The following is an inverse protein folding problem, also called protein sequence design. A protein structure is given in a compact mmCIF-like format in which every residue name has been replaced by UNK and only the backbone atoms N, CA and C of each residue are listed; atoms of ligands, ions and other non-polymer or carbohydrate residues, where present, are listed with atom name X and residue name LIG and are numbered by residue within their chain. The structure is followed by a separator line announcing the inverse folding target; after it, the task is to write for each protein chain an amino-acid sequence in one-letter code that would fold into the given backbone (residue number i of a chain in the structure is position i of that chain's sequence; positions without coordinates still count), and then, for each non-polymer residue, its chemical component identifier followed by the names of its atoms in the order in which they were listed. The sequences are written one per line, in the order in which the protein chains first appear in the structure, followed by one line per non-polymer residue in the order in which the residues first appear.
data_IF_478252457092
#
_entry.id   IF_478252457092
#
_cell.length_a   1.000
_cell.length_b   1.000
_cell.length_c   1.000
_cell.angle_alpha   90.00
_cell.angle_beta   90.00
_cell.angle_gamma   90.00
#
_symmetry.space_group_name_H-M   'P 1'
#
loop_
_entity.id
_entity.type
_entity.pdbx_description
1 polymer ?
#
# COMPACT_ATOMS: atom_id res chain seq x y z
N UNK A 1 7.09 -2.54 -12.94
CA UNK A 1 6.49 -1.63 -12.79
C UNK A 1 7.21 -0.54 -14.05
N UNK A 2 6.88 -0.23 -14.84
CA UNK A 2 7.11 0.92 -16.11
C UNK A 2 6.89 2.31 -15.59
N UNK A 3 8.12 3.11 -15.96
CA UNK A 3 8.09 4.41 -15.42
C UNK A 3 6.56 5.38 -16.34
N UNK A 4 6.07 4.60 -17.07
CA UNK A 4 5.10 5.20 -18.19
C UNK A 4 3.72 5.37 -17.33
N UNK A 5 3.29 3.74 -17.16
CA UNK A 5 2.02 4.18 -16.25
C UNK A 5 1.92 4.70 -14.81
N UNK A 6 3.24 4.74 -14.25
CA UNK A 6 2.84 5.68 -12.81
C UNK A 6 2.12 6.23 -12.37
N UNK A 7 1.29 7.12 -13.12
CA UNK A 7 1.21 8.34 -12.57
C UNK A 7 -0.07 8.88 -13.94
N UNK A 8 -0.49 7.90 -14.56
CA UNK A 8 -1.54 8.07 -15.36
C UNK A 8 -3.05 8.39 -15.05
N UNK A 9 -3.06 8.32 -14.09
CA UNK A 9 -4.45 8.92 -13.31
C UNK A 9 -4.41 9.90 -12.94
N UNK A 10 -2.94 10.96 -12.88
CA UNK A 10 -2.99 12.73 -12.83
C UNK A 10 -3.39 13.52 -14.54
N UNK A 11 -4.23 14.68 -14.19
CA UNK A 11 -4.54 15.34 -15.56
C UNK A 11 -3.45 16.06 -15.82
N UNK A 12 -2.39 15.77 -17.14
CA UNK A 12 -1.62 16.16 -18.47
C UNK A 12 -1.44 17.93 -17.70
N UNK A 13 -0.23 18.04 -17.56
CA UNK A 13 0.21 19.41 -17.50
C UNK A 13 -0.45 20.21 -18.74
N UNK A 14 -0.75 21.67 -18.43
CA UNK A 14 -1.30 22.09 -19.58
C UNK A 14 -0.52 22.58 -20.30
N UNK A 15 0.14 22.32 -21.77
CA UNK A 15 1.26 22.85 -22.73
C UNK A 15 0.76 24.29 -22.69
N UNK A 16 2.36 25.19 -22.59
CA UNK A 16 1.78 26.37 -22.23
C UNK A 16 1.92 27.33 -23.89
N UNK A 17 0.96 27.19 -23.85
CA UNK A 17 0.58 28.68 -25.12
C UNK A 17 0.75 29.88 -24.89
N UNK A 18 2.52 30.54 -25.21
CA UNK A 18 2.60 31.31 -24.80
C UNK A 18 1.44 32.31 -25.72
N UNK A 19 1.08 33.80 -24.96
CA UNK A 19 0.35 34.63 -25.68
C UNK A 19 1.32 35.30 -26.68
N UNK A 20 1.52 35.65 -27.85
CA UNK A 20 1.66 36.49 -28.80
C UNK A 20 1.00 37.43 -28.74
N UNK A 21 1.85 39.15 -28.20
CA UNK A 21 1.00 40.41 -28.30
C UNK A 21 1.31 40.86 -28.93
N UNK A 22 0.43 42.01 -29.43
CA UNK A 22 0.70 42.91 -30.10
C UNK A 22 0.76 43.50 -31.72
N UNK A 23 -0.46 43.86 -31.89
CA UNK A 23 -0.73 44.08 -33.72
C UNK A 23 -1.97 44.83 -33.91
N UNK A 24 -1.51 46.02 -33.75
CA UNK A 24 -2.82 47.20 -34.07
C UNK A 24 -3.12 47.40 -35.59
N UNK A 25 -4.49 46.86 -35.88
CA UNK A 25 -4.83 46.99 -37.67
C UNK A 25 -6.43 47.35 -37.56
N UNK A 26 -6.80 47.97 -38.26
CA UNK A 26 -8.41 48.66 -37.98
C UNK A 26 -9.17 48.05 -38.95
N UNK A 27 -10.50 47.57 -38.39
CA UNK A 27 -12.07 47.72 -38.64
C UNK A 27 -12.30 46.52 -39.69
N UNK A 28 -13.33 45.75 -39.05
CA UNK A 28 -14.62 45.93 -39.88
C UNK A 28 -15.83 45.25 -38.76
N UNK A 29 -16.90 45.61 -39.10
CA UNK A 29 -18.39 45.17 -38.26
C UNK A 29 -18.88 44.38 -38.50
N UNK A 30 -18.88 42.85 -38.00
CA UNK A 30 -19.92 41.99 -38.23
C UNK A 30 -20.04 41.24 -36.95
N UNK A 31 -21.37 41.36 -37.11
CA UNK A 31 -22.06 40.54 -35.44
C UNK A 31 -22.57 38.90 -35.81
N UNK A 32 -22.29 38.48 -35.00
CA UNK A 32 -22.72 37.33 -34.94
C UNK A 32 -23.61 37.00 -34.44
N UNK A 33 -24.39 35.72 -35.05
CA UNK A 33 -26.28 35.80 -34.66
C UNK A 33 -26.67 34.96 -33.38
N UNK A 34 -27.85 35.34 -33.37
CA UNK A 34 -28.06 34.99 -31.82
C UNK A 34 -28.40 33.14 -31.55
N UNK A 35 -27.97 32.72 -30.36
CA UNK A 35 -28.12 31.36 -29.88
C UNK A 35 -29.47 30.74 -30.28
N UNK A 36 -29.95 29.53 -30.35
CA UNK A 36 -31.05 28.81 -30.36
C UNK A 36 -31.83 28.52 -28.94
N UNK A 37 -33.41 28.45 -28.80
CA UNK A 37 -34.03 28.54 -27.61
C UNK A 37 -33.91 26.97 -27.19
N UNK A 38 -34.00 26.66 -25.91
CA UNK A 38 -33.43 25.68 -25.00
C UNK A 38 -34.72 24.88 -25.34
N UNK A 39 -34.69 23.35 -25.74
CA UNK A 39 -35.43 22.48 -25.46
C UNK A 39 -36.89 22.39 -24.49
N UNK A 40 -37.92 21.89 -24.68
CA UNK A 40 -39.26 21.85 -23.93
C UNK A 40 -39.13 20.85 -23.02
N UNK A 41 -39.75 20.65 -21.58
CA UNK A 41 -39.40 19.83 -20.36
C UNK A 41 -40.91 18.28 -20.91
N UNK A 42 -39.73 17.74 -20.94
CA UNK A 42 -40.25 16.04 -20.78
C UNK A 42 -40.26 15.56 -19.41
N UNK A 43 -41.79 14.63 -19.13
CA UNK A 43 -42.21 14.97 -17.37
C UNK A 43 -40.92 13.60 -16.85
N UNK A 44 -40.44 13.76 -15.46
CA UNK A 44 -40.15 12.58 -14.84
C UNK A 44 -41.03 12.00 -13.75
N UNK A 45 -41.35 11.12 -14.29
CA UNK A 45 -42.29 9.80 -12.96
C UNK A 45 -41.48 9.55 -11.80
N UNK A 46 -41.91 9.93 -10.80
CA UNK A 46 -41.21 9.49 -9.57
C UNK A 46 -41.72 8.49 -8.30
N UNK A 47 -41.30 7.30 -7.74
CA UNK A 47 -42.09 6.67 -7.06
C UNK A 47 -41.94 7.10 -5.60
N UNK A 48 -42.47 7.46 -4.93
CA UNK A 48 -43.02 7.56 -3.52
C UNK A 48 -41.91 7.19 -2.44
N UNK A 49 -41.80 7.71 -1.06
CA UNK A 49 -40.96 7.58 0.25
C UNK A 49 -42.74 6.40 0.93
N UNK A 50 -41.96 5.44 1.80
CA UNK A 50 -42.67 4.73 2.96
C UNK A 50 -41.93 4.93 4.68
N UNK A 51 -42.21 5.84 4.92
CA UNK A 51 -43.48 6.02 6.13
C UNK A 51 -43.04 4.76 7.76
N UNK A 52 -42.41 5.95 8.85
CA UNK A 52 -42.67 5.66 9.84
C UNK A 52 -42.01 4.14 10.50
N UNK A 53 -41.55 3.77 11.91
CA UNK A 53 -41.43 4.79 13.10
C UNK A 53 -40.23 4.22 13.48
N UNK A 54 -40.42 4.50 15.37
CA UNK A 54 -40.41 5.83 16.01
C UNK A 54 -39.40 6.01 16.63
N UNK A 55 -39.34 7.16 17.68
CA UNK A 55 -38.11 7.51 18.95
C UNK A 55 -39.09 8.63 20.53
N UNK A 56 -39.52 7.17 21.03
CA UNK A 56 -39.79 7.65 22.31
C UNK A 56 -39.17 8.48 23.17
N UNK A 57 -39.16 9.10 24.05
CA UNK A 57 -38.59 10.13 25.17
C UNK A 57 -38.75 9.61 26.83
N UNK A 58 -37.94 9.49 27.56
CA UNK A 58 -37.58 9.28 28.75
C UNK A 58 -36.10 10.39 29.32
N UNK A 59 -36.40 11.29 29.49
CA UNK A 59 -36.38 12.61 30.73
C UNK A 59 -35.22 12.31 31.56
N UNK A 60 -34.99 13.47 31.67
CA UNK A 60 -34.24 13.82 32.64
C UNK A 60 -33.80 14.70 34.21
N UNK A 61 -33.60 14.76 35.06
CA UNK A 61 -33.41 15.56 35.90
C UNK A 61 -32.48 16.26 37.02
N UNK A 62 -32.09 16.97 37.41
CA UNK A 62 -30.12 17.09 37.93
C UNK A 62 -29.98 17.31 39.36
N UNK A 63 -29.57 17.85 39.79
CA UNK A 63 -29.10 18.52 41.16
C UNK A 63 -28.51 18.02 42.27
N UNK A 64 -27.25 17.97 43.00
CA UNK A 64 -26.03 18.97 42.79
C UNK A 64 -25.22 18.54 44.26
N UNK A 65 -24.02 18.18 43.53
CA UNK A 65 -23.04 19.33 44.15
C UNK A 65 -22.94 20.07 45.49
N UNK A 66 -21.31 19.40 46.16
CA UNK A 66 -20.88 20.89 47.15
C UNK A 66 -19.82 19.71 47.33
N UNK A 67 -18.21 20.25 46.87
CA UNK A 67 -17.21 20.92 47.97
C UNK A 67 -16.84 20.03 49.05
N UNK A 68 -14.97 20.19 48.65
CA UNK A 68 -14.13 19.66 49.45
C UNK A 68 -13.33 20.00 50.73
N UNK A 69 -12.19 18.89 50.49
CA UNK A 69 -10.93 19.62 51.52
C UNK A 69 -10.54 18.81 53.14
N UNK A 70 -9.72 18.33 53.26
CA UNK A 70 -8.32 18.24 54.20
C UNK A 70 -7.61 16.34 54.25
N UNK A 71 -6.40 16.94 54.21
CA UNK A 71 -5.31 16.60 54.18
C UNK A 71 -4.71 16.10 56.11
N UNK A 72 -3.44 15.02 56.04
CA UNK A 72 -3.45 13.96 55.78
C UNK A 72 -2.50 12.79 56.79
N UNK A 73 -2.55 11.75 56.41
CA UNK A 73 -1.71 10.83 56.50
C UNK A 73 -1.87 9.72 57.51
N UNK A 74 -0.84 8.68 58.14
CA UNK A 74 -0.36 7.96 57.36
C UNK A 74 -0.40 6.42 57.33
N UNK A 75 0.19 5.35 56.99
CA UNK A 75 0.35 4.14 56.91
C UNK A 75 -0.92 2.59 57.11
N UNK A 76 0.07 1.45 56.32
CA UNK A 76 -0.51 0.05 56.48
C UNK A 76 -1.82 0.23 55.22
N UNK A 77 -1.30 -1.33 54.21
CA UNK A 77 -1.65 -1.92 53.60
C UNK A 77 -3.31 -2.24 52.66
N UNK A 78 -2.71 -2.97 51.79
CA UNK A 78 -3.76 -3.59 50.63
C UNK A 78 -4.69 -2.76 49.46
N UNK A 79 -4.54 -3.17 47.81
CA UNK A 79 -4.91 -2.63 47.24
C UNK A 79 -5.57 -3.01 46.11
N UNK A 80 -6.83 -2.58 46.67
CA UNK A 80 -8.20 -2.29 44.94
C UNK A 80 -8.73 -0.86 44.82
N UNK A 81 -8.86 -0.27 43.69
CA UNK A 81 -9.37 -1.31 42.62
C UNK A 81 -10.03 -0.18 41.10
N UNK A 82 -10.38 -1.39 40.13
CA UNK A 82 -11.17 -0.42 38.98
C UNK A 82 -9.76 0.08 37.97
N UNK A 83 -9.82 0.10 36.70
CA UNK A 83 -11.13 0.12 35.77
C UNK A 83 -11.90 -1.28 35.08
N UNK A 84 -12.85 -1.85 34.80
CA UNK A 84 -13.19 -3.00 33.99
C UNK A 84 -13.44 -2.74 32.42
N UNK A 85 -12.37 -2.86 31.80
CA UNK A 85 -12.07 -2.73 30.64
C UNK A 85 -13.56 -4.41 29.88
N UNK A 86 -13.93 -4.57 28.71
CA UNK A 86 -15.00 -5.35 27.98
C UNK A 86 -14.21 -6.27 27.67
N UNK A 87 -13.86 -7.29 28.89
CA UNK A 87 -13.46 -8.41 28.25
C UNK A 87 -14.22 -9.46 27.71
N UNK A 88 -14.86 -9.38 26.41
CA UNK A 88 -15.24 -10.88 26.13
C UNK A 88 -14.59 -11.81 26.23
N UNK A 89 -14.86 -12.84 26.81
CA UNK A 89 -14.23 -14.15 27.69
C UNK A 89 -15.10 -15.11 27.28
N UNK A 90 -14.68 -15.56 25.61
CA UNK A 90 -14.87 -16.65 24.82
C UNK A 90 -14.59 -18.17 25.98
N UNK A 91 -15.60 -19.13 26.26
CA UNK A 91 -14.87 -20.23 26.82
C UNK A 91 -13.97 -21.23 25.71
N UNK A 92 -12.59 -21.19 25.86
CA UNK A 92 -11.61 -22.18 25.58
C UNK A 92 -10.68 -22.29 27.02
N UNK A 93 -10.51 -22.75 27.70
CA UNK A 93 -9.21 -23.16 28.70
C UNK A 93 -9.25 -24.64 28.12
N UNK A 94 -8.14 -24.45 27.03
CA UNK A 94 -7.21 -25.78 26.66
C UNK A 94 -6.00 -25.04 25.91
N UNK A 95 -4.92 -25.90 27.07
CA UNK A 95 -4.06 -25.30 26.60
C UNK A 95 -3.51 -25.79 25.32
N UNK A 96 -3.58 -25.63 23.84
CA UNK A 96 -3.54 -26.72 22.99
C UNK A 96 -2.08 -26.93 22.71
N UNK A 97 -1.55 -27.55 22.57
CA UNK A 97 0.15 -28.54 21.81
C UNK A 97 0.96 -27.68 21.15
N UNK A 98 1.81 -26.91 21.38
CA UNK A 98 2.48 -26.35 20.49
C UNK A 98 2.08 -26.98 19.23
N UNK A 99 2.28 -28.12 18.68
CA UNK A 99 2.73 -29.67 17.48
C UNK A 99 0.80 -28.66 16.95
N UNK A 100 -0.10 -28.67 17.98
CA UNK A 100 -1.35 -28.50 17.21
C UNK A 100 -1.26 -26.82 16.61
N UNK A 101 -0.58 -25.83 17.34
CA UNK A 101 -0.54 -24.39 17.22
C UNK A 101 0.68 -24.04 15.95
N UNK A 102 1.68 -25.21 15.64
CA UNK A 102 2.17 -24.93 14.91
C UNK A 102 1.08 -25.35 13.24
N UNK A 103 0.75 -26.91 13.21
CA UNK A 103 -0.42 -27.01 12.26
C UNK A 103 -1.61 -26.43 11.82
N UNK A 104 -2.07 -25.46 13.05
CA UNK A 104 -2.94 -24.28 12.76
C UNK A 104 -2.26 -23.42 11.89
N UNK A 105 -1.16 -23.16 12.02
CA UNK A 105 -0.08 -21.84 11.30
C UNK A 105 0.05 -22.28 10.46
N UNK A 106 0.31 -23.53 9.78
CA UNK A 106 0.63 -24.11 8.61
C UNK A 106 -0.23 -23.80 7.41
N UNK A 107 -2.07 -24.25 8.06
CA UNK A 107 -3.05 -24.04 7.60
C UNK A 107 -3.09 -23.12 6.73
N UNK A 108 -3.00 -22.08 8.25
CA UNK A 108 -3.54 -20.45 7.39
C UNK A 108 -2.65 -19.83 6.50
N UNK A 109 -1.44 -20.23 6.93
CA UNK A 109 -0.46 -19.80 5.86
C UNK A 109 -0.77 -20.18 4.72
N UNK A 110 -1.22 -21.69 4.34
CA UNK A 110 -1.47 -22.31 2.71
C UNK A 110 -3.06 -21.44 2.62
N UNK A 111 -3.47 -20.71 3.34
CA UNK A 111 -5.30 -20.15 2.82
C UNK A 111 -5.06 -18.52 2.90
N UNK A 112 -4.34 -17.74 3.53
CA UNK A 112 -4.04 -16.52 3.85
C UNK A 112 -3.51 -16.15 2.54
N UNK A 113 -2.65 -16.32 1.49
CA UNK A 113 -2.26 -16.13 0.18
C UNK A 113 -3.27 -16.06 -0.91
N UNK A 114 -4.68 -16.41 -0.38
CA UNK A 114 -5.47 -16.62 -1.20
C UNK A 114 -6.67 -15.23 -1.00
N UNK A 115 -6.99 -13.84 -1.61
CA UNK A 115 -7.84 -13.26 -1.90
C UNK A 115 -8.95 -13.21 -0.92
N UNK A 116 -9.73 -14.55 -1.90
CA UNK A 116 -11.34 -14.75 -0.91
C UNK A 116 -11.24 -15.19 0.36
N UNK A 117 -10.67 -15.89 0.59
CA UNK A 117 -9.53 -16.52 2.13
C UNK A 117 -8.95 -15.79 2.92
N UNK A 118 -8.11 -14.39 2.46
CA UNK A 118 -7.86 -13.67 3.36
C UNK A 118 -8.32 -13.55 4.77
N UNK A 119 -9.99 -12.51 4.41
CA UNK A 119 -10.47 -12.33 5.44
C UNK A 119 -10.99 -13.06 6.46
N UNK A 120 -10.69 -14.12 6.56
CA UNK A 120 -10.94 -15.76 7.72
C UNK A 120 -9.93 -16.30 8.05
N UNK A 121 -8.96 -16.32 7.36
CA UNK A 121 -7.09 -16.59 7.61
C UNK A 121 -6.73 -15.53 8.67
N UNK A 122 -7.03 -14.58 8.29
CA UNK A 122 -6.58 -13.09 8.96
C UNK A 122 -7.00 -13.27 10.20
N UNK A 123 -8.33 -13.51 10.55
CA UNK A 123 -9.37 -13.48 12.01
C UNK A 123 -8.22 -14.62 12.84
N UNK A 124 -7.74 -16.06 12.00
CA UNK A 124 -7.82 -16.85 12.93
C UNK A 124 -5.83 -16.60 12.84
N UNK A 125 -5.30 -15.76 12.62
CA UNK A 125 -3.87 -15.30 12.54
C UNK A 125 -3.89 -14.22 13.96
N UNK A 126 -4.47 -13.33 13.90
CA UNK A 126 -5.02 -12.71 14.92
C UNK A 126 -5.10 -13.54 16.10
N UNK A 127 -6.40 -14.14 16.25
CA UNK A 127 -6.65 -14.76 17.42
C UNK A 127 -5.44 -15.39 17.92
N UNK A 128 -4.09 -15.92 17.45
CA UNK A 128 -3.33 -16.50 17.48
C UNK A 128 -1.81 -15.83 18.48
N UNK A 129 -2.28 -14.28 17.86
CA UNK A 129 -1.75 -13.10 18.85
C UNK A 129 -2.80 -12.84 20.04
N UNK A 130 -3.62 -12.70 20.16
CA UNK A 130 -4.72 -12.57 20.79
C UNK A 130 -4.33 -13.66 22.04
N UNK A 131 -4.49 -14.95 21.93
CA UNK A 131 -4.15 -15.65 22.24
C UNK A 131 -2.77 -16.19 23.54
N UNK A 132 -1.69 -15.04 22.68
CA UNK A 132 -0.34 -15.39 23.30
C UNK A 132 0.57 -16.91 22.79
N UNK A 133 0.09 -17.37 21.51
CA UNK A 133 0.23 -18.20 20.91
C UNK A 133 1.17 -18.02 19.78
N UNK A 134 1.81 -16.87 19.98
CA UNK A 134 3.19 -16.74 19.03
C UNK A 134 3.87 -16.81 20.25
N UNK A 135 5.41 -17.41 20.45
CA UNK A 135 6.23 -17.66 21.09
C UNK A 135 7.67 -17.78 20.50
N UNK A 136 8.72 -17.70 20.83
CA UNK A 136 10.04 -17.64 20.27
C UNK A 136 10.48 -19.05 19.57
N UNK A 137 9.38 -20.26 20.06
CA UNK A 137 9.49 -21.78 18.90
C UNK A 137 8.32 -21.72 18.03
N UNK A 138 7.48 -20.44 17.86
CA UNK A 138 6.26 -20.79 17.21
C UNK A 138 6.46 -19.43 16.22
N UNK A 139 7.17 -19.02 16.74
CA UNK A 139 7.34 -17.18 15.57
C UNK A 139 7.50 -17.37 14.39
N UNK A 140 8.44 -18.87 14.06
CA UNK A 140 8.92 -18.80 12.59
C UNK A 140 7.65 -19.41 11.22
N UNK A 141 6.90 -20.11 11.75
CA UNK A 141 5.71 -20.35 11.20
C UNK A 141 4.40 -19.48 11.62
N UNK A 142 4.79 -18.10 12.29
CA UNK A 142 3.95 -17.22 12.07
C UNK A 142 4.60 -16.21 11.48
N UNK A 143 5.89 -15.92 11.05
CA UNK A 143 6.67 -15.33 10.20
C UNK A 143 5.80 -15.71 8.92
N UNK A 144 5.66 -17.06 8.81
CA UNK A 144 5.46 -18.02 7.30
C UNK A 144 3.80 -17.12 6.99
N UNK A 145 2.71 -16.97 7.94
CA UNK A 145 1.84 -16.59 7.22
C UNK A 145 1.86 -15.36 6.51
N UNK A 146 2.67 -14.33 7.85
CA UNK A 146 2.77 -12.94 6.75
C UNK A 146 3.16 -12.90 5.70
N UNK A 147 4.68 -13.63 5.06
CA UNK A 147 5.06 -14.18 3.92
C UNK A 147 4.30 -14.61 2.89
N UNK A 148 3.73 -15.40 3.35
CA UNK A 148 2.49 -15.77 2.39
C UNK A 148 0.86 -14.98 2.51
N UNK A 149 0.86 -14.06 3.27
CA UNK A 149 -0.14 -12.97 3.07
C UNK A 149 0.39 -11.66 2.42
N UNK A 150 1.80 -11.59 2.35
CA UNK A 150 2.58 -10.32 1.07
C UNK A 150 3.36 -10.91 0.07
N UNK A 151 3.13 -12.57 -0.55
CA UNK A 151 3.38 -12.64 -1.43
C UNK A 151 3.15 -12.26 -2.59
N UNK A 152 1.66 -11.70 -2.81
CA UNK A 152 0.97 -10.66 -3.63
C UNK A 152 0.81 -9.33 -3.10
N UNK A 153 1.82 -8.54 -3.08
CA UNK A 153 1.88 -6.91 -2.31
C UNK A 153 1.10 -5.96 -2.83
N UNK A 154 0.38 -6.10 -3.90
CA UNK A 154 -0.91 -5.35 -5.22
C UNK A 154 -1.65 -5.28 -4.18
N UNK A 155 -2.26 -6.89 -3.51
CA UNK A 155 -3.74 -6.94 -3.25
C UNK A 155 -3.86 -6.28 -1.44
N UNK A 156 -2.81 -6.19 -1.38
CA UNK A 156 -3.11 -5.44 0.71
C UNK A 156 -3.44 -4.16 0.43
N UNK A 157 -3.54 -3.11 -0.68
CA UNK A 157 -4.73 -2.02 -0.60
C UNK A 157 -5.90 -2.16 -1.22
N UNK A 158 -6.51 -3.42 -1.50
CA UNK A 158 -7.71 -3.51 -2.29
C UNK A 158 -9.29 -3.17 -1.26
N UNK A 159 -10.19 -2.00 -1.57
CA UNK A 159 -11.14 -2.35 -0.51
C UNK A 159 -11.61 -2.94 0.05
N UNK A 160 -11.91 -4.20 -0.58
CA UNK A 160 -12.27 -5.44 0.32
C UNK A 160 -11.90 -6.19 1.19
N UNK A 161 -9.89 -5.91 1.40
CA UNK A 161 -9.25 -6.25 2.01
C UNK A 161 -8.40 -6.00 3.32
N UNK A 162 -8.23 -4.44 2.75
CA UNK A 162 -7.47 -3.62 3.42
C UNK A 162 -7.82 -3.26 4.69
N UNK A 163 -8.66 -3.49 4.96
CA UNK A 163 -9.11 -3.27 6.70
C UNK A 163 -8.61 -4.43 7.63
N UNK A 164 -8.36 -5.95 7.14
CA UNK A 164 -8.03 -6.78 7.34
C UNK A 164 -6.49 -7.01 7.50
N UNK A 165 -5.67 -6.50 6.59
CA UNK A 165 -4.53 -6.51 6.16
C UNK A 165 -4.26 -5.57 7.22
N UNK A 166 -4.54 -4.27 7.40
CA UNK A 166 -4.11 -3.39 8.39
C UNK A 166 -4.20 -3.74 9.43
N UNK A 167 -5.01 -4.37 10.39
CA UNK A 167 -5.57 -4.69 11.52
C UNK A 167 -4.55 -6.48 12.01
N UNK A 168 -4.22 -6.93 11.06
CA UNK A 168 -2.97 -8.34 11.37
C UNK A 168 -1.68 -7.56 10.83
N UNK A 169 -1.51 -6.50 10.17
CA UNK A 169 -0.31 -5.94 10.26
C UNK A 169 0.31 -5.07 11.39
N UNK A 170 -0.84 -4.08 11.62
CA UNK A 170 -0.97 -3.64 13.23
C UNK A 170 -0.62 -4.31 14.20
N UNK A 171 -1.56 -5.37 14.44
CA UNK A 171 -1.32 -6.60 15.71
C UNK A 171 -0.22 -7.25 15.95
N UNK A 172 0.31 -7.46 14.44
CA UNK A 172 1.62 -8.44 14.50
C UNK A 172 2.83 -7.24 14.81
N UNK A 173 2.78 -5.92 14.39
CA UNK A 173 4.00 -5.11 15.64
C UNK A 173 3.60 -5.47 16.92
N UNK A 174 3.16 -6.05 17.18
CA UNK A 174 3.02 -6.17 19.02
C UNK A 174 4.30 -7.47 19.05
N UNK A 175 4.28 -8.30 18.16
CA UNK A 175 5.29 -9.74 18.30
C UNK A 175 6.30 -9.08 17.55
N UNK A 176 6.88 -7.93 16.95
CA UNK A 176 8.22 -7.34 16.47
C UNK A 176 9.46 -8.04 17.32
N UNK A 177 9.37 -7.36 18.50
CA UNK A 177 10.90 -8.15 19.34
C UNK A 177 11.16 -9.50 19.56
N UNK A 178 10.33 -10.51 19.00
CA UNK A 178 10.78 -12.10 18.76
C UNK A 178 11.44 -12.18 17.14
N UNK A 179 11.49 -11.61 16.39
CA UNK A 179 11.67 -11.50 14.96
C UNK A 179 13.18 -11.12 15.04
N UNK A 180 13.94 -12.30 14.20
CA UNK A 180 15.48 -11.53 13.86
C UNK A 180 15.16 -10.31 13.07
N UNK A 181 16.51 -9.73 12.58
CA UNK A 181 16.99 -8.90 11.91
C UNK A 181 16.35 -8.52 10.63
N UNK A 182 16.57 -9.73 10.07
CA UNK A 182 16.35 -9.80 8.47
C UNK A 182 14.69 -9.90 8.58
N UNK A 183 13.89 -10.92 9.41
CA UNK A 183 12.34 -10.79 9.12
C UNK A 183 11.83 -9.03 9.77
N UNK A 184 12.78 -8.84 10.84
CA UNK A 184 12.22 -7.15 11.10
C UNK A 184 12.26 -6.40 9.83
N UNK A 185 13.67 -6.58 9.10
CA UNK A 185 13.44 -5.90 7.79
C UNK A 185 12.53 -5.68 7.08
N UNK A 186 12.58 -6.94 6.29
CA UNK A 186 10.82 -7.79 5.77
C UNK A 186 9.87 -7.10 6.20
N UNK A 187 9.05 -7.07 7.25
CA UNK A 187 8.34 -6.67 7.94
C UNK A 187 8.04 -5.35 8.07
N UNK A 188 9.10 -4.48 8.16
CA UNK A 188 8.94 -3.32 8.10
C UNK A 188 8.22 -2.75 6.72
N UNK A 189 9.05 -3.13 6.04
CA UNK A 189 8.23 -2.86 4.42
C UNK A 189 6.98 -3.36 4.26
N UNK A 190 6.65 -4.35 4.84
CA UNK A 190 5.06 -4.74 4.78
C UNK A 190 4.45 -3.89 5.69
N UNK A 191 5.07 -3.49 6.62
CA UNK A 191 4.40 -2.09 7.43
C UNK A 191 3.86 -0.78 6.80
N UNK A 192 4.79 -0.98 5.89
CA UNK A 192 4.64 0.54 4.68
C UNK A 192 3.29 0.09 3.45
N UNK A 193 3.12 -1.21 3.01
CA UNK A 193 2.45 -1.60 2.20
C UNK A 193 0.96 -1.71 2.89
N UNK A 194 1.19 -2.40 3.92
CA UNK A 194 0.05 -3.24 4.36
C UNK A 194 -0.90 -2.10 6.12
N UNK A 195 -0.20 -1.33 6.17
CA UNK A 195 -0.55 -0.35 7.68
C UNK A 195 -0.43 0.83 6.71
N UNK A 196 0.66 1.50 6.58
CA UNK A 196 0.63 2.92 6.01
C UNK A 196 0.31 3.35 4.91
N UNK A 197 0.52 2.77 3.27
CA UNK A 197 -0.35 2.97 2.73
C UNK A 197 -1.85 2.83 3.21
N UNK A 198 -2.54 1.88 3.85
CA UNK A 198 -4.25 1.70 3.55
C UNK A 198 -4.22 3.02 4.74
N UNK A 199 -3.15 3.39 5.50
CA UNK A 199 -3.95 4.81 6.29
C UNK A 199 -4.13 5.90 5.19
N UNK A 200 -3.62 5.89 4.00
CA UNK A 200 -3.83 7.34 3.28
C UNK A 200 -5.26 7.45 2.47
N UNK A 201 -6.05 5.86 2.52
CA UNK A 201 -7.31 6.03 2.32
C UNK A 201 -8.18 6.27 3.59
N UNK A 202 -8.15 6.46 4.44
CA UNK A 202 -9.24 7.13 5.64
C UNK A 202 -9.90 8.34 5.40
N UNK A 203 -10.95 8.45 5.88
CA UNK A 203 -11.47 9.77 5.81
C UNK A 203 -11.26 10.87 7.20
N UNK A 204 -10.47 10.32 8.20
CA UNK A 204 -9.68 10.65 9.53
C UNK A 204 -8.47 11.91 8.98
N UNK A 205 -8.22 13.30 8.90
CA UNK A 205 -7.11 14.23 8.45
C UNK A 205 -6.08 13.46 9.37
N UNK A 206 -6.34 13.18 11.05
CA UNK A 206 -5.32 12.89 11.76
C UNK A 206 -4.38 11.21 11.75
N UNK A 207 -5.53 10.40 10.71
CA UNK A 207 -4.50 9.01 10.76
C UNK A 207 -4.01 9.10 9.41
N UNK A 208 -4.62 10.67 8.21
CA UNK A 208 -3.85 10.72 7.19
C UNK A 208 -2.31 10.97 7.03
N UNK A 209 -2.60 12.27 8.39
CA UNK A 209 -1.53 13.32 8.46
C UNK A 209 -0.40 12.06 9.44
N UNK A 210 -0.65 11.95 10.23
CA UNK A 210 -0.04 10.33 10.88
C UNK A 210 0.94 9.44 9.81
N UNK A 211 0.38 9.35 8.71
CA UNK A 211 0.44 8.09 7.80
C UNK A 211 1.88 9.03 6.88
N UNK A 212 1.18 10.23 6.24
CA UNK A 212 2.22 11.15 5.77
C UNK A 212 3.86 11.70 6.55
N UNK A 213 3.67 11.69 7.59
CA UNK A 213 4.67 11.82 8.63
C UNK A 213 5.67 10.43 8.61
N UNK A 214 4.79 9.31 8.99
CA UNK A 214 5.84 7.93 8.80
C UNK A 214 6.75 8.18 7.48
N UNK A 215 5.53 8.11 6.18
CA UNK A 215 6.61 8.50 4.69
C UNK A 215 7.24 9.54 4.74
N UNK A 216 7.26 10.47 5.31
CA UNK A 216 8.57 11.69 4.98
C UNK A 216 9.81 10.94 5.98
N UNK A 217 9.58 10.22 7.36
CA UNK A 217 10.61 9.95 8.09
C UNK A 217 11.33 8.61 7.82
N UNK A 218 10.60 7.81 7.02
CA UNK A 218 11.05 6.85 6.21
C UNK A 218 12.12 7.20 5.47
N UNK A 219 11.60 8.40 4.62
CA UNK A 219 12.19 8.73 2.98
C UNK A 219 13.57 9.37 3.83
N UNK A 220 13.26 10.03 4.34
CA UNK A 220 14.75 10.89 5.15
C UNK A 220 15.45 9.75 5.91
N UNK A 221 15.08 8.50 6.28
CA UNK A 221 16.32 7.44 6.50
C UNK A 221 16.83 6.90 5.91
N UNK A 222 16.31 6.99 4.58
CA UNK A 222 17.00 6.29 3.06
C UNK A 222 18.01 6.12 3.22
N UNK A 223 19.21 5.20 2.62
CA UNK A 223 20.83 5.94 2.03
C UNK A 223 20.20 6.58 0.64
N UNK A 224 21.56 7.26 0.25
CA UNK A 224 22.15 8.04 -0.94
C UNK A 224 22.10 6.87 -1.92
N UNK A 225 21.15 7.30 -2.95
CA UNK A 225 21.22 6.16 -4.54
C UNK A 225 22.61 5.84 -5.06
N UNK A 226 23.09 4.55 -4.87
CA UNK A 226 24.41 4.74 -5.63
C UNK A 226 23.99 4.62 -7.09
N UNK A 227 25.35 4.79 -7.81
CA UNK A 227 25.37 4.34 -9.33
C UNK A 227 25.21 3.02 -9.85
N UNK A 228 25.05 1.81 -8.23
CA UNK A 228 25.04 0.70 -8.61
C UNK A 228 23.58 -0.18 -7.69
N UNK A 229 22.88 0.77 -7.22
CA UNK A 229 21.08 1.15 -7.44
C UNK A 229 20.74 1.30 -8.39
N UNK A 230 21.17 2.34 -9.11
CA UNK A 230 20.51 2.47 -10.72
C UNK A 230 21.19 1.79 -11.15
N UNK A 231 21.61 0.94 -11.55
CA UNK A 231 22.18 -0.32 -12.77
C UNK A 231 21.45 -1.46 -12.30
N UNK A 232 20.86 -1.94 -10.75
CA UNK A 232 20.69 -2.56 -10.30
C UNK A 232 18.89 -2.87 -10.92
N UNK A 233 18.49 -1.81 -10.82
CA UNK A 233 17.20 -1.01 -11.06
C UNK A 233 17.43 -1.32 -13.12
N UNK A 234 17.81 -0.80 -13.51
CA UNK A 234 17.69 -0.84 -14.84
C UNK A 234 17.91 -2.02 -15.22
N UNK A 235 19.36 -3.13 -14.75
CA UNK A 235 18.77 -4.61 -14.84
C UNK A 235 17.74 -5.11 -14.50
N UNK A 236 17.15 -4.87 -13.90
CA UNK A 236 16.02 -5.78 -13.35
C UNK A 236 14.64 -5.79 -14.02
N UNK A 237 14.46 -4.18 -14.79
CA UNK A 237 13.61 -3.69 -15.16
C UNK A 237 13.87 -4.22 -16.57
N UNK A 238 14.93 -4.65 -17.40
CA UNK A 238 15.73 -4.86 -18.76
C UNK A 238 15.16 -6.78 -18.14
N UNK A 239 15.06 -7.34 -17.53
CA UNK A 239 14.96 -8.61 -17.08
C UNK A 239 13.48 -8.94 -17.52
N UNK A 240 12.63 -8.12 -16.70
CA UNK A 240 10.97 -7.91 -16.65
C UNK A 240 10.64 -7.90 -18.11
N UNK A 241 11.01 -6.78 -18.86
CA UNK A 241 10.81 -6.84 -20.43
C UNK A 241 10.83 -8.08 -21.05
N UNK A 242 12.17 -8.93 -20.79
CA UNK A 242 12.74 -9.67 -21.62
C UNK A 242 11.15 -11.22 -21.49
N UNK A 243 10.93 -11.23 -20.38
CA UNK A 243 10.03 -12.44 -19.62
C UNK A 243 8.78 -11.77 -20.03
N UNK A 244 7.84 -10.56 -20.08
CA UNK A 244 6.82 -10.18 -21.27
C UNK A 244 7.02 -10.56 -22.51
N UNK A 245 7.78 -10.09 -23.26
CA UNK A 245 7.72 -10.19 -24.85
C UNK A 245 8.04 -11.69 -25.06
N UNK A 246 8.68 -12.61 -24.73
CA UNK A 246 8.69 -14.31 -24.48
C UNK A 246 6.82 -15.14 -24.46
N UNK A 247 6.44 -14.33 -23.81
CA UNK A 247 4.63 -14.83 -23.99
C UNK A 247 3.77 -14.35 -25.36
N UNK A 248 3.97 -13.14 -25.63
CA UNK A 248 3.11 -13.26 -26.93
C UNK A 248 3.22 -13.36 -27.81
N UNK A 249 3.92 -14.37 -28.79
CA UNK A 249 4.33 -14.89 -30.29
C UNK A 249 3.97 -17.01 -30.19
N UNK A 250 3.09 -17.20 -29.24
CA UNK A 250 2.24 -18.54 -29.24
C UNK A 250 0.98 -18.01 -30.12
N UNK A 251 0.77 -17.40 -31.43
CA UNK A 251 -0.78 -17.35 -31.45
C UNK A 251 -0.72 -17.42 -33.33
N UNK A 252 -0.83 -18.52 -33.85
CA UNK A 252 -1.65 -18.98 -34.83
C UNK A 252 -0.81 -19.08 -36.52
N UNK A 253 -1.25 -19.89 -37.30
CA UNK A 253 -0.89 -20.43 -38.26
C UNK A 253 0.24 -21.59 -38.47
N UNK A 254 -0.07 -22.55 -38.73
CA UNK A 254 1.15 -23.99 -39.15
C UNK A 254 0.32 -25.00 -39.10
N UNK A 255 -0.55 -25.43 -40.07
CA UNK A 255 -1.15 -27.01 -40.13
C UNK A 255 0.07 -28.09 -40.66
N UNK A 256 -0.41 -29.03 -40.14
CA UNK A 256 0.89 -30.53 -40.03
C UNK A 256 0.63 -31.08 -41.17
N UNK A 257 1.76 -31.64 -41.34
CA UNK A 257 2.21 -32.95 -42.69
C UNK A 257 3.49 -34.01 -42.30
N UNK A 258 3.39 -35.13 -42.40
CA UNK A 258 3.49 -36.30 -41.91
C UNK A 258 4.86 -36.71 -42.14
N UNK A 259 5.13 -38.19 -42.47
CA UNK A 259 6.35 -38.73 -42.27
C UNK A 259 7.52 -38.41 -41.46
N UNK A 260 8.47 -39.82 -41.75
CA UNK A 260 8.20 -41.26 -41.16
C UNK A 260 8.59 -41.91 -40.14
N UNK A 261 8.18 -43.20 -39.89
CA UNK A 261 8.31 -44.38 -39.35
C UNK A 261 8.94 -45.35 -39.81
N UNK A 262 10.49 -45.78 -39.27
CA UNK A 262 11.29 -46.42 -39.37
C UNK A 262 12.20 -47.01 -38.14
N UNK A 263 12.15 -48.30 -37.51
CA UNK A 263 12.79 -49.39 -36.68
C UNK A 263 13.64 -49.75 -37.37
N UNK A 264 14.97 -49.42 -37.00
CA UNK A 264 16.43 -50.26 -37.20
C UNK A 264 16.84 -50.80 -36.11
N UNK A 265 17.14 -52.22 -36.03
CA UNK A 265 17.32 -53.43 -34.88
C UNK A 265 19.01 -53.98 -35.71
N UNK A 266 19.82 -54.22 -34.17
CA UNK A 266 20.65 -54.92 -33.96
C UNK A 266 21.95 -54.93 -35.25
N UNK A 267 23.28 -55.28 -34.14
CA UNK A 267 24.08 -55.95 -35.15
C UNK A 267 25.63 -55.09 -34.79
N UNK A 268 25.95 -55.35 -33.13
CA UNK A 268 27.88 -56.00 -33.59
C UNK A 268 28.63 -54.78 -34.01
N UNK A 269 29.56 -54.40 -33.38
CA UNK A 269 31.16 -55.12 -33.47
C UNK A 269 32.15 -54.72 -32.21
N UNK A 270 32.55 -55.77 -31.97
CA UNK A 270 34.51 -55.67 -30.59
C UNK A 270 35.20 -55.10 -30.96
N UNK A 271 35.97 -54.66 -30.38
CA UNK A 271 37.87 -54.37 -29.86
C UNK A 271 38.01 -54.47 -28.75
N UNK A 272 39.20 -55.17 -28.36
CA UNK A 272 39.26 -55.83 -27.02
C UNK A 272 40.71 -55.02 -25.90
N UNK A 273 41.37 -55.69 -25.12
CA UNK A 273 42.80 -55.71 -24.52
C UNK A 273 42.39 -54.68 -22.91
N UNK A 274 42.26 -54.53 -21.87
CA UNK A 274 43.23 -55.80 -21.04
C UNK A 274 42.69 -56.47 -20.08
N UNK A 275 42.65 -57.46 -19.47
CA UNK A 275 42.56 -58.34 -18.62
C UNK A 275 43.71 -58.51 -16.99
N UNK A 276 43.10 -58.05 -16.14
CA UNK A 276 44.50 -58.07 -14.81
C UNK A 276 42.79 -58.37 -13.71
N UNK A 277 43.62 -59.69 -12.86
CA UNK A 277 42.86 -59.63 -11.60
C UNK A 277 43.39 -58.92 -10.53
N UNK A 278 42.95 -58.82 -9.65
CA UNK A 278 43.19 -58.70 -8.63
C UNK A 278 41.73 -58.20 -7.39
N UNK A 279 41.37 -58.93 -6.55
CA UNK A 279 41.05 -58.55 -5.39
C UNK A 279 39.57 -57.52 -4.96
N UNK A 280 38.54 -57.43 -5.07
CA UNK A 280 37.44 -57.33 -4.24
C UNK A 280 37.80 -55.94 -3.10
N UNK A 281 37.61 -55.05 -2.97
CA UNK A 281 36.44 -54.76 -1.27
C UNK A 281 34.39 -54.51 -2.06
N UNK A 282 33.86 -55.26 -1.67
CA UNK A 282 32.09 -54.84 -1.58
C UNK A 282 31.86 -54.04 -0.66
N UNK A 283 32.63 -53.38 0.44
CA UNK A 283 32.17 -52.04 0.91
C UNK A 283 32.85 -50.84 0.56
N UNK A 284 34.06 -50.58 -0.28
CA UNK A 284 34.48 -49.55 -0.83
C UNK A 284 35.10 -48.80 0.35
N UNK A 285 35.95 -49.22 1.38
CA UNK A 285 36.53 -48.96 2.41
C UNK A 285 37.66 -48.11 2.15
N UNK A 286 38.41 -48.69 1.05
CA UNK A 286 40.03 -48.59 0.86
C UNK A 286 39.99 -46.94 0.70
N UNK A 287 39.07 -46.69 -0.36
CA UNK A 287 39.07 -45.15 -0.87
C UNK A 287 39.27 -43.88 0.53
N UNK A 288 38.78 -44.29 1.35
CA UNK A 288 38.60 -43.32 2.87
C UNK A 288 40.26 -43.18 3.62
N UNK A 289 40.97 -43.84 3.37
CA UNK A 289 42.43 -43.58 3.68
C UNK A 289 43.11 -42.96 3.23
N UNK A 290 43.19 -42.16 2.28
CA UNK A 290 44.79 -42.02 1.48
C UNK A 290 44.58 -40.33 1.17
N UNK A 291 43.41 -40.00 1.94
CA UNK A 291 43.20 -38.12 1.80
C UNK A 291 43.90 -38.22 3.37
N UNK A 292 45.18 -37.25 3.75
CA UNK A 292 45.52 -36.69 4.70
C UNK A 292 45.94 -35.10 3.87
N UNK A 293 45.18 -34.66 3.47
CA UNK A 293 45.25 -33.34 2.54
C UNK A 293 46.23 -32.55 4.14
N UNK A 294 47.69 -31.37 3.76
CA UNK A 294 48.32 -30.14 4.72
C UNK A 294 47.05 -29.56 5.33
N UNK A 295 47.61 -29.23 6.20
CA UNK A 295 47.21 -28.51 7.65
C UNK A 295 46.48 -26.67 7.02
N UNK A 296 46.72 -26.77 5.93
CA UNK A 296 46.94 -24.96 5.43
C UNK A 296 45.41 -24.57 4.68
N UNK A 297 44.71 -25.72 3.96
CA UNK A 297 43.59 -25.71 3.45
C UNK A 297 42.37 -24.90 3.99
N UNK A 298 42.06 -25.69 5.65
CA UNK A 298 41.33 -25.28 6.34
C UNK A 298 40.92 -23.60 6.43
N UNK A 299 41.95 -23.03 6.55
CA UNK A 299 41.56 -21.85 6.64
C UNK A 299 41.66 -20.80 5.26
N UNK A 300 41.86 -21.59 4.07
CA UNK A 300 41.48 -21.08 2.78
C UNK A 300 39.95 -20.82 3.38
N UNK A 301 39.28 -21.89 2.50
CA UNK A 301 38.30 -22.64 2.77
C UNK A 301 37.24 -21.81 4.22
N UNK A 302 37.49 -21.45 5.12
CA UNK A 302 37.10 -20.65 6.07
C UNK A 302 36.37 -19.22 5.63
N UNK A 303 37.76 -18.64 5.18
CA UNK A 303 38.02 -17.55 4.60
C UNK A 303 37.25 -16.85 3.18
N UNK A 304 36.93 -18.25 2.50
CA UNK A 304 36.21 -18.16 1.34
C UNK A 304 34.55 -18.11 2.04
N UNK A 305 34.43 -19.15 2.86
CA UNK A 305 33.20 -18.82 3.65
C UNK A 305 32.78 -17.94 3.92
N UNK A 306 33.48 -17.07 5.00
CA UNK A 306 33.08 -15.99 5.60
C UNK A 306 32.98 -14.62 4.45
N UNK A 307 33.94 -14.96 3.02
CA UNK A 307 33.52 -13.90 2.19
C UNK A 307 32.35 -14.11 1.60
N UNK A 308 32.07 -15.60 1.23
CA UNK A 308 30.51 -15.77 0.79
C UNK A 308 29.02 -15.28 1.74
N UNK A 309 29.54 -15.46 2.89
CA UNK A 309 28.62 -14.99 3.94
C UNK A 309 28.60 -13.33 3.80
N UNK A 310 29.50 -12.49 3.43
CA UNK A 310 29.45 -11.23 4.03
C UNK A 310 28.59 -11.05 2.64
N UNK A 311 28.99 -11.35 1.21
CA UNK A 311 28.12 -11.31 -0.25
C UNK A 311 26.57 -11.49 0.22
N UNK A 312 26.15 -12.33 0.39
CA UNK A 312 24.96 -12.79 0.64
C UNK A 312 24.56 -11.52 1.71
N UNK A 313 25.16 -11.19 2.79
CA UNK A 313 24.37 -10.30 3.29
C UNK A 313 24.65 -8.95 3.15
N UNK A 314 25.10 -8.35 2.01
CA UNK A 314 25.18 -7.10 1.47
C UNK A 314 24.54 -7.20 0.19
N UNK A 315 23.75 -8.23 -0.91
CA UNK A 315 23.23 -8.35 -1.60
C UNK A 315 21.21 -8.51 -0.79
N UNK A 316 21.31 -9.13 0.47
CA UNK A 316 20.07 -9.29 1.04
C UNK A 316 19.99 -7.56 1.26
N UNK A 317 20.89 -6.87 1.87
CA UNK A 317 20.66 -5.21 2.08
C UNK A 317 20.14 -4.90 1.19
N UNK A 318 20.89 -4.59 -0.22
CA UNK A 318 20.54 -4.42 -1.59
C UNK A 318 18.75 -4.76 -1.60
N UNK A 319 18.55 -6.18 -1.33
CA UNK A 319 17.23 -6.55 -1.72
C UNK A 319 16.09 -5.68 -0.87
N UNK A 320 16.37 -5.65 0.09
CA UNK A 320 15.96 -4.77 1.66
C UNK A 320 15.40 -3.24 0.85
N UNK A 321 16.49 -2.69 0.50
CA UNK A 321 16.69 -1.42 0.23
C UNK A 321 15.67 -0.96 -0.83
N UNK A 322 15.94 -1.74 -1.31
CA UNK A 322 15.19 -1.75 -3.14
C UNK A 322 13.55 -1.74 -3.24
N UNK A 323 12.99 -2.84 -1.95
CA UNK A 323 12.05 -3.00 -1.84
C UNK A 323 11.39 -2.05 -0.97
N UNK A 324 12.26 -1.58 -0.27
CA UNK A 324 11.44 -0.54 0.55
C UNK A 324 11.84 0.69 -0.02
N UNK A 325 12.53 1.70 -1.27
CA UNK A 325 12.19 2.60 -2.04
C UNK A 325 11.15 2.25 -2.90
N UNK A 326 10.64 0.85 -3.53
CA UNK A 326 9.61 0.71 -3.85
C UNK A 326 8.17 0.89 -3.20
N UNK A 327 8.17 0.43 -1.54
CA UNK A 327 7.25 0.81 -1.12
C UNK A 327 6.84 1.75 -1.02
N UNK A 328 8.02 2.89 -0.78
CA UNK A 328 7.74 4.40 -0.29
C UNK A 328 7.25 5.21 -1.57
N UNK A 329 7.65 4.50 -3.13
CA UNK A 329 7.20 5.15 -4.09
C UNK A 329 5.34 5.02 -3.99
N UNK A 330 5.05 3.73 -4.04
CA UNK A 330 3.92 2.99 -3.80
C UNK A 330 2.64 4.01 -2.76
N UNK A 331 3.35 3.89 -1.59
CA UNK A 331 2.80 5.22 -0.70
C UNK A 331 2.75 6.62 -1.75
N UNK A 332 3.78 7.05 -2.31
CA UNK A 332 3.52 8.41 -3.19
C UNK A 332 2.34 8.72 -3.65
N UNK A 333 2.62 7.32 -4.93
CA UNK A 333 1.32 7.24 -5.90
C UNK A 333 -0.07 7.36 -5.10
N UNK A 334 -0.35 6.86 -3.88
CA UNK A 334 -2.03 6.34 -3.57
C UNK A 334 -1.80 7.48 -3.31
N UNK A 335 -1.17 8.53 -2.14
CA UNK A 335 -1.32 9.76 -1.38
C UNK A 335 -1.72 10.87 -2.77
N UNK A 336 -1.12 10.66 -3.92
CA UNK A 336 -1.11 11.93 -5.13
C UNK A 336 -2.83 11.63 -5.53
N UNK A 337 -2.84 10.14 -5.42
CA UNK A 337 -4.45 9.67 -6.00
C UNK A 337 -5.55 10.46 -5.50
N UNK A 338 -5.24 10.61 -3.53
CA UNK A 338 -5.97 11.62 -2.74
C UNK A 338 -6.02 12.74 -2.78
N UNK A 339 -5.43 13.83 -3.70
CA UNK A 339 -5.19 15.21 -3.28
C UNK A 339 -6.42 15.90 -3.80
N UNK A 340 -7.50 15.13 -4.69
CA UNK A 340 -8.45 15.50 -5.13
C UNK A 340 -9.62 15.49 -3.78
N UNK A 341 -9.13 15.52 -2.91
CA UNK A 341 -9.77 15.58 -1.32
C UNK A 341 -9.00 17.01 -0.75
N UNK A 342 -9.89 17.99 -0.69
CA UNK A 342 -9.57 19.07 -0.06
C UNK A 342 -8.75 19.31 1.15
N UNK A 343 -9.34 18.60 1.95
CA UNK A 343 -8.69 18.66 3.22
C UNK A 343 -7.06 18.18 3.11
N UNK A 344 -7.27 16.71 2.79
CA UNK A 344 -5.94 15.92 1.92
C UNK A 344 -4.65 17.21 1.60
N UNK A 345 -4.65 18.19 0.91
CA UNK A 345 -3.83 18.35 0.00
C UNK A 345 -2.99 19.28 0.34
N UNK A 346 -2.81 20.11 1.36
CA UNK A 346 -1.26 20.26 2.04
C UNK A 346 -0.39 19.28 2.65
N UNK A 347 -1.17 18.32 2.92
CA UNK A 347 -0.29 17.42 3.58
C UNK A 347 0.20 16.79 2.50
N UNK A 348 -0.08 16.29 1.44
CA UNK A 348 0.39 15.87 0.26
C UNK A 348 0.88 17.17 -0.85
N UNK A 349 1.10 18.27 -0.09
CA UNK A 349 2.21 19.60 -0.94
C UNK A 349 3.30 19.20 -0.34
N UNK A 350 3.30 19.03 1.36
CA UNK A 350 4.02 19.02 2.02
C UNK A 350 5.23 17.74 1.60
N UNK A 351 4.56 16.29 1.40
CA UNK A 351 5.11 15.09 1.33
C UNK A 351 5.46 14.78 0.26
N UNK A 352 5.22 15.47 -0.88
CA UNK A 352 5.84 15.61 -2.43
C UNK A 352 6.90 16.51 -2.60
N UNK A 353 6.81 17.57 -1.98
CA UNK A 353 8.13 18.47 -1.76
C UNK A 353 9.21 17.80 -1.00
N UNK A 354 9.00 16.98 0.01
CA UNK A 354 9.78 16.56 1.15
C UNK A 354 10.53 15.63 0.15
N UNK A 355 9.69 14.59 -0.50
CA UNK A 355 10.08 13.24 -1.61
C UNK A 355 11.08 14.13 -2.53
N UNK A 356 10.69 15.26 -3.15
CA UNK A 356 11.21 15.83 -4.55
C UNK A 356 12.76 16.56 -3.65
N UNK A 357 12.66 17.11 -2.52
CA UNK A 357 14.05 17.77 -1.66
C UNK A 357 14.96 16.50 -1.39
N UNK A 358 14.50 15.06 -0.90
CA UNK A 358 15.09 13.84 -0.62
C UNK A 358 15.26 12.95 -2.14
N UNK A 359 15.10 13.24 -2.92
CA UNK A 359 15.47 12.84 -4.50
C UNK A 359 16.53 11.78 -4.40
N UNK A 360 17.66 12.52 -4.35
CA UNK A 360 18.91 11.98 -4.49
C UNK A 360 19.04 10.23 -3.36
N UNK A 361 18.20 9.88 -2.74
CA UNK A 361 17.82 8.85 -2.10
C UNK A 361 16.81 7.49 -2.80
N UNK A 362 16.78 8.07 -3.68
CA UNK A 362 15.90 7.29 -4.94
C UNK A 362 16.55 6.70 -6.06
N UNK A 363 16.54 5.50 -6.63
CA UNK A 363 17.28 5.59 -7.98
C UNK A 363 16.54 6.06 -8.89
N UNK A 364 17.57 6.32 -10.20
CA UNK A 364 17.20 7.70 -11.42
C UNK A 364 15.76 7.54 -12.04
N UNK A 365 15.27 6.19 -11.97
CA UNK A 365 14.06 6.13 -12.35
C UNK A 365 12.76 6.69 -11.64
N UNK A 366 12.95 6.07 -10.35
CA UNK A 366 12.54 6.40 -8.75
C UNK A 366 12.11 8.28 -8.83
N UNK A 367 13.93 9.02 -9.11
CA UNK A 367 13.90 9.85 -9.77
C UNK A 367 12.81 10.68 -10.26
N UNK A 368 13.17 10.27 -11.30
CA UNK A 368 12.48 11.22 -12.98
C UNK A 368 10.49 10.26 -12.30
N UNK A 369 10.23 9.39 -11.73
CA UNK A 369 9.03 9.40 -11.32
C UNK A 369 8.30 10.45 -10.33
N UNK A 370 9.45 10.51 -9.28
CA UNK A 370 9.03 11.57 -7.99
C UNK A 370 9.01 13.26 -8.77
N UNK A 371 9.73 13.31 -9.84
CA UNK A 371 9.73 14.82 -10.58
C UNK A 371 8.69 15.06 -11.31
N UNK A 372 8.28 14.04 -11.98
CA UNK A 372 6.85 14.52 -12.82
C UNK A 372 5.66 14.01 -11.63
N UNK A 373 5.95 13.64 -10.60
CA UNK A 373 4.61 13.83 -9.56
C UNK A 373 4.73 15.44 -9.26
N UNK A 374 6.01 15.53 -8.82
CA UNK A 374 6.19 17.11 -8.44
C UNK A 374 5.91 18.29 -9.14
N UNK A 375 5.94 18.01 -10.45
CA UNK A 375 5.54 19.17 -11.15
C UNK A 375 4.16 19.02 -11.55
N UNK A 376 3.32 17.19 -11.64
CA UNK A 376 1.54 17.62 -11.33
C UNK A 376 1.43 18.34 -9.71
N UNK A 377 1.83 18.19 -8.90
CA UNK A 377 1.39 18.51 -7.89
C UNK A 377 1.62 20.05 -7.44
N UNK A 378 2.60 20.86 -8.10
CA UNK A 378 3.01 22.32 -7.83
C UNK A 378 2.24 22.77 -8.92
N UNK A 379 2.15 22.70 -10.07
CA UNK A 379 0.85 23.30 -11.04
C UNK A 379 -0.62 22.69 -10.39
N UNK A 380 -1.06 22.08 -9.77
CA UNK A 380 -2.10 21.93 -8.97
C UNK A 380 -2.23 22.82 -7.83
N UNK A 381 -1.19 22.62 -7.20
CA UNK A 381 -1.29 23.83 -6.41
C UNK A 381 -0.96 25.50 -6.26
N UNK A 382 -0.62 25.61 -7.73
CA UNK A 382 -0.94 26.81 -8.21
C UNK A 382 -1.68 27.50 -8.90
N UNK A 383 -2.66 26.27 -9.81
CA UNK A 383 -4.19 26.64 -10.11
C UNK A 383 -5.19 26.57 -8.62
N UNK A 384 -5.14 25.82 -7.49
CA UNK A 384 -5.22 26.06 -6.71
C UNK A 384 -5.23 27.65 -5.92
N UNK A 385 -4.37 28.02 -5.55
CA UNK A 385 -3.51 29.50 -4.77
C UNK A 385 -4.61 30.48 -6.09
N UNK A 386 -4.43 30.38 -7.57
CA UNK A 386 -5.02 31.21 -8.45
C UNK A 386 -6.93 31.16 -8.41
N UNK A 387 -7.41 30.28 -7.49
CA UNK A 387 -8.77 30.27 -7.58
C UNK A 387 -9.27 29.75 -9.04
N UNK A 388 -8.33 28.52 -9.90
CA UNK A 388 -8.87 28.27 -11.13
C UNK A 388 -9.30 26.54 -10.86
N UNK A 389 -10.31 26.63 -11.42
CA UNK A 389 -11.10 25.26 -11.59
C UNK A 389 -10.24 24.54 -12.69
N UNK A 390 -10.18 22.81 -12.40
CA UNK A 390 -9.74 21.82 -13.38
C UNK A 390 -10.68 22.43 -15.09
N UNK A 391 -11.55 23.56 -15.31
CA UNK A 391 -12.01 24.23 -16.28
C UNK A 391 -10.71 25.13 -16.76
N UNK A 392 -10.26 25.52 -16.08
CA UNK A 392 -9.59 26.90 -16.42
C UNK A 392 -10.32 27.88 -15.92
N UNK A 393 -11.69 27.98 -15.69
CA UNK A 393 -12.67 29.09 -15.05
C UNK A 393 -11.77 29.63 -13.66
N UNK A 394 -12.77 30.89 -13.25
CA UNK A 394 -12.52 30.70 -11.82
C UNK A 394 -13.17 30.02 -11.34
N UNK A 395 -12.85 29.08 -10.11
CA UNK A 395 -13.98 28.66 -9.57
C UNK A 395 -14.16 30.07 -8.51
N UNK A 396 -15.38 30.30 -8.48
CA UNK A 396 -16.19 31.64 -8.17
C UNK A 396 -16.49 30.60 -6.65
N UNK A 397 -15.75 31.58 -5.73
CA UNK A 397 -15.84 31.08 -4.03
C UNK A 397 -16.86 30.93 -3.70
N UNK A 398 -17.46 29.99 -2.84
CA UNK A 398 -18.61 29.52 -2.15
C UNK A 398 -19.35 30.73 -1.82
N UNK A 399 -18.56 31.54 -1.03
CA UNK A 399 -19.27 32.86 -0.87
C UNK A 399 -19.75 33.52 -1.91
N UNK A 400 -19.16 33.57 -3.13
CA UNK A 400 -18.89 34.40 -4.19
C UNK A 400 -20.64 33.92 -5.13
N UNK A 401 -20.37 32.93 -4.96
CA UNK A 401 -21.79 31.98 -5.14
C UNK A 401 -23.20 31.59 -4.70
N UNK A 402 -22.70 32.32 -3.46
CA UNK A 402 -23.95 32.30 -2.61
C UNK A 402 -24.76 33.85 -2.87
N UNK A 403 -23.32 35.09 -2.81
CA UNK A 403 -23.59 36.05 -3.19
C UNK A 403 -24.30 37.07 -4.63
N UNK A 404 -23.66 35.61 -5.81
CA UNK A 404 -24.50 35.72 -7.17
C UNK A 404 -26.17 35.16 -6.50
N UNK A 405 -25.88 34.22 -6.14
CA UNK A 405 -27.57 33.47 -5.57
C UNK A 405 -28.19 35.15 -4.94
N UNK A 406 -27.99 35.39 -4.25
CA UNK A 406 -28.75 36.32 -3.43
C UNK A 406 -28.75 37.80 -3.85
N UNK A 407 -27.79 38.23 -4.47
CA UNK A 407 -28.19 39.31 -5.71
C UNK A 407 -29.29 39.15 -6.68
N UNK A 408 -29.55 37.78 -7.50
CA UNK A 408 -30.73 37.60 -8.26
C UNK A 408 -31.77 37.32 -7.44
N UNK A 409 -31.98 36.64 -5.95
CA UNK A 409 -33.00 36.61 -5.49
C UNK A 409 -33.63 38.06 -4.84
N UNK A 410 -35.33 38.41 -5.01
CA UNK A 410 -35.84 39.48 -5.67
C UNK A 410 -36.33 39.66 -4.22
N UNK A 411 -35.32 40.39 -2.91
CA UNK A 411 -35.85 40.55 -1.64
C UNK A 411 -37.44 41.08 -2.12
N UNK A 412 -38.36 41.02 -1.69
CA UNK A 412 -39.74 41.12 -1.68
C UNK A 412 -39.65 42.11 -0.13
N UNK A 413 -40.19 43.57 -0.38
CA UNK A 413 -40.15 44.81 0.30
C UNK A 413 -41.81 44.55 0.68
N UNK A 414 -42.36 44.04 0.32
CA UNK A 414 -43.82 43.40 1.36
C UNK A 414 -43.71 41.87 1.59
N UNK A 415 -43.36 41.87 3.21
CA UNK A 415 -43.29 40.46 3.54
C UNK A 415 -44.24 38.97 2.85
N UNK A 416 -43.61 38.44 2.29
CA UNK A 416 -43.92 37.11 1.96
C UNK A 416 -43.09 36.51 1.84
N UNK A 417 -42.79 35.23 2.84
CA UNK A 417 -42.03 34.12 2.82
C UNK A 417 -43.22 33.10 2.65
N UNK A 418 -43.25 33.35 1.26
CA UNK A 418 -44.20 32.03 1.08
C UNK A 418 -44.79 32.22 -0.31
N UNK A 419 -44.83 31.11 -1.37
CA UNK A 419 -45.67 31.45 -2.53
C UNK A 419 -45.31 29.97 -3.46
N UNK A 420 -44.10 29.23 -3.38
CA UNK A 420 -44.33 27.80 -3.88
C UNK A 420 -43.17 27.35 -3.40
N UNK A 421 -43.90 25.47 -3.02
CA UNK A 421 -42.64 24.63 -2.87
C UNK A 421 -42.32 24.21 -1.66
N UNK A 422 -42.90 23.91 -0.53
CA UNK A 422 -42.66 22.85 0.01
C UNK A 422 -41.18 22.70 0.66
N UNK A 423 -40.60 23.33 1.16
CA UNK A 423 -39.59 23.73 2.49
C UNK A 423 -40.22 23.72 3.62
N UNK A 424 -40.02 22.74 4.54
CA UNK A 424 -40.13 23.38 5.79
C UNK A 424 -38.52 23.72 6.55
N UNK A 425 -38.38 24.85 6.50
CA UNK A 425 -37.06 25.55 6.78
C UNK A 425 -37.35 25.97 8.65
N UNK A 426 -36.76 24.83 8.78
CA UNK A 426 -36.82 24.95 10.61
C UNK A 426 -36.05 25.60 11.08
N UNK A 427 -36.04 26.78 11.48
CA UNK A 427 -35.51 28.05 11.94
C UNK A 427 -34.72 27.63 13.19
N UNK A 428 -33.24 28.09 13.12
CA UNK A 428 -32.56 28.39 14.06
C UNK A 428 -31.83 29.63 13.68
N UNK A 429 -31.82 30.15 15.09
CA UNK A 429 -31.39 31.47 15.53
C UNK A 429 -30.83 31.43 17.01
N UNK A 430 -29.51 31.19 17.13
CA UNK A 430 -28.63 30.69 17.99
C UNK A 430 -27.43 30.01 17.54
#
# INVERSE_FOLDING_TARGET
MSSEDLFDGLPPPAAATAPAGGGAGAASLLQPPPPPPPPSLAQATAPKPALKSSLKRSKPSPSSDATPSSTPAPAAAAPESHVPEKRLRFRTTVDASETQVIEAMQKIASHIGNASKFSKASKLALQLIEAGSVKPGTIGHFFAILEAAMSSPGVCNEPSVRADYHKLFDAAQGVTELLNQEQKNRFNIWVLHAVVANDLFTDDSFVFSKAVGKIKDAISALPVATVDDDNDEAAALAAASKTDVATDNEAGHGVPAAASDSVVDDGAHAVALEPEEESSDPFGLDGLLEHRPKKTSGRAREKAVAALNRKTVEEEAKRVLKSQREALLKCLEIAARRYRIPWTQTAIDILAKQAYDDAARFTRRQRDAIAKLWNSIKEQQIRRKQGKSVSGKLDVNAFEYLQEKYSREKMSIRHSVGGGGDRRATQWLG
#
